data_IF_108348579745
#
_entry.id   IF_108348579745
#
_cell.length_a   1.000
_cell.length_b   1.000
_cell.length_c   1.000
_cell.angle_alpha   90.00
_cell.angle_beta   90.00
_cell.angle_gamma   90.00
#
_symmetry.space_group_name_H-M   'P 1'
#
loop_
_entity.id
_entity.type
_entity.pdbx_description
1 polymer ?
#
# COMPACT_ATOMS: atom_id res chain seq x y z
N UNK A 1 -8.10 -14.80 0.47
CA UNK A 1 -6.68 -14.66 0.07
C UNK A 1 -6.64 -15.04 -1.20
N UNK A 2 -6.80 -15.14 -2.56
CA UNK A 2 -6.74 -14.98 -3.84
C UNK A 2 -5.89 -14.91 -5.11
N UNK A 3 -4.58 -15.43 -4.66
CA UNK A 3 -3.45 -14.92 -5.51
C UNK A 3 -3.33 -14.73 -6.77
N UNK A 4 -4.09 -16.02 -7.43
CA UNK A 4 -4.45 -16.39 -9.07
C UNK A 4 -5.24 -14.87 -9.48
N UNK A 5 -6.21 -14.48 -8.60
CA UNK A 5 -7.07 -12.82 -8.57
C UNK A 5 -6.27 -12.00 -8.33
N UNK A 6 -5.42 -11.81 -8.29
CA UNK A 6 -4.48 -10.60 -7.01
C UNK A 6 -5.49 -10.01 -6.16
N UNK A 7 -6.06 -10.76 -5.16
CA UNK A 7 -6.87 -10.45 -4.32
C UNK A 7 -6.56 -10.58 -3.00
N UNK A 8 -5.92 -9.36 -2.15
CA UNK A 8 -5.27 -9.49 -0.98
C UNK A 8 -6.11 -8.74 -0.04
N UNK A 9 -6.93 -8.62 0.64
CA UNK A 9 -8.19 -8.25 1.67
C UNK A 9 -6.84 -7.98 2.62
N UNK A 10 -7.64 -6.32 3.18
CA UNK A 10 -7.13 -5.90 4.28
C UNK A 10 -5.02 -6.14 4.20
N UNK A 11 -4.77 -5.95 3.07
CA UNK A 11 -3.29 -6.42 2.62
C UNK A 11 -2.61 -4.96 2.38
N UNK A 12 -1.26 -4.80 2.97
CA UNK A 12 -0.09 -4.03 2.09
C UNK A 12 0.56 -5.01 0.95
N UNK A 13 0.69 -4.61 -0.35
CA UNK A 13 1.02 -5.78 -1.07
C UNK A 13 2.24 -4.68 -1.65
N UNK A 14 3.79 -5.80 -2.01
CA UNK A 14 4.94 -5.30 -2.75
C UNK A 14 5.50 -5.93 -3.82
N UNK A 15 5.89 -5.26 -4.85
CA UNK A 15 6.53 -5.97 -5.83
C UNK A 15 7.30 -5.28 -6.50
N UNK A 16 8.85 -5.83 -6.71
CA UNK A 16 10.00 -5.36 -7.03
C UNK A 16 10.06 -4.61 -8.39
N UNK A 17 11.07 -3.25 -7.92
CA UNK A 17 11.13 -2.21 -9.29
C UNK A 17 12.55 -2.66 -10.06
N UNK A 18 12.02 -3.24 -11.19
CA UNK A 18 13.44 -3.87 -11.82
C UNK A 18 14.46 -2.34 -12.09
N UNK A 19 15.41 -3.53 -12.20
CA UNK A 19 17.03 -2.78 -11.62
C UNK A 19 17.17 -2.27 -10.59
N UNK A 20 16.42 -1.41 -9.95
CA UNK A 20 16.77 -0.71 -8.94
C UNK A 20 16.50 -1.82 -6.84
N UNK A 21 15.23 -2.42 -7.16
CA UNK A 21 15.13 -3.63 -6.08
C UNK A 21 16.58 -4.66 -6.43
N UNK A 22 17.00 -5.18 -7.20
CA UNK A 22 18.39 -5.53 -7.57
C UNK A 22 19.49 -5.18 -7.07
N UNK A 23 19.73 -3.94 -7.46
CA UNK A 23 20.99 -3.26 -6.07
C UNK A 23 20.40 -2.58 -4.65
N UNK A 24 19.01 -2.42 -4.52
CA UNK A 24 19.12 -2.40 -2.79
C UNK A 24 17.30 -3.16 -2.61
N UNK A 25 18.00 -4.49 -2.73
CA UNK A 25 16.77 -5.53 -2.37
C UNK A 25 15.59 -5.03 -1.43
N UNK A 26 15.62 -3.89 -0.93
CA UNK A 26 14.38 -3.34 0.16
C UNK A 26 13.58 -2.30 -0.09
N UNK A 27 13.99 -1.80 -1.53
CA UNK A 27 13.55 -0.66 -2.80
C UNK A 27 12.66 -1.52 -3.50
N UNK A 28 11.45 -1.12 -3.53
CA UNK A 28 10.28 -1.58 -4.90
C UNK A 28 9.00 -0.79 -4.84
N UNK A 29 8.16 -1.11 -4.76
CA UNK A 29 6.54 -0.91 -5.27
C UNK A 29 5.57 -1.28 -4.29
N UNK A 30 5.05 -0.50 -3.51
CA UNK A 30 3.99 -0.28 -2.34
C UNK A 30 2.40 -0.15 -2.90
N UNK A 31 1.62 -0.76 -2.47
CA UNK A 31 0.10 -0.68 -2.62
C UNK A 31 -0.80 -1.25 -1.16
N UNK A 32 -1.85 -0.68 -1.10
CA UNK A 32 -2.82 -0.89 -0.05
C UNK A 32 -4.10 -1.52 -1.09
N UNK A 33 -4.68 -2.46 0.02
CA UNK A 33 -5.80 -3.31 -0.46
C UNK A 33 -6.96 -3.32 0.39
N UNK A 34 -7.87 -2.85 -0.64
CA UNK A 34 -9.26 -2.88 0.32
C UNK A 34 -9.79 -3.92 0.79
N UNK A 35 -10.98 -4.17 1.57
CA UNK A 35 -11.02 -5.01 1.88
C UNK A 35 -12.10 -6.27 1.23
N UNK A 36 -12.15 -6.04 0.28
CA UNK A 36 -12.03 -7.35 -1.13
C UNK A 36 -11.42 -7.27 -1.74
N UNK A 37 -10.06 -6.95 -0.87
CA UNK A 37 -8.31 -6.90 -1.39
C UNK A 37 -8.40 -6.99 -3.08
N UNK A 38 -9.26 -5.36 -3.62
CA UNK A 38 -8.57 -4.88 -5.06
C UNK A 38 -7.48 -3.82 -4.25
N UNK A 39 -6.20 -4.02 -5.17
CA UNK A 39 -4.98 -2.97 -4.88
C UNK A 39 -5.27 -1.67 -5.44
N UNK A 40 -4.63 -0.66 -4.13
CA UNK A 40 -4.80 0.94 -4.73
C UNK A 40 -3.04 1.10 -5.02
N UNK A 41 -2.52 1.75 -5.99
CA UNK A 41 -0.79 2.28 -5.64
C UNK A 41 -0.98 2.75 -6.86
N UNK A 42 -0.21 3.83 -5.97
CA UNK A 42 0.66 5.27 -6.55
C UNK A 42 1.06 4.82 -7.77
N UNK A 43 1.11 4.90 -8.63
CA UNK A 43 1.59 4.10 -9.80
C UNK A 43 2.78 5.04 -10.95
N UNK A 44 2.28 6.72 -10.63
CA UNK A 44 3.13 7.41 -11.16
C UNK A 44 2.62 8.50 -10.94
N UNK A 45 2.72 10.05 -11.18
CA UNK A 45 2.36 11.38 -11.50
C UNK A 45 0.90 11.66 -11.69
N UNK A 46 -0.25 12.04 -10.77
CA UNK A 46 -1.44 11.95 -10.75
C UNK A 46 -2.21 11.00 -10.91
N UNK A 47 -2.15 9.80 -10.61
CA UNK A 47 -1.97 8.02 -11.35
C UNK A 47 -1.99 7.36 -9.99
N UNK A 48 -3.25 6.61 -9.40
CA UNK A 48 -3.51 5.61 -8.53
C UNK A 48 -3.81 4.47 -9.72
N UNK A 49 -2.95 3.88 -9.54
CA UNK A 49 -3.81 2.55 -10.21
C UNK A 49 -4.70 1.59 -10.10
N UNK A 50 -5.79 0.61 -10.29
CA UNK A 50 -6.55 -0.05 -9.42
C UNK A 50 -6.01 -1.79 -10.71
N UNK A 51 -5.75 -3.00 -9.50
CA UNK A 51 -5.48 -4.25 -9.21
C UNK A 51 -4.62 -4.23 -10.16
N UNK A 52 -3.99 -3.57 -11.16
CA UNK A 52 -2.49 -3.96 -11.89
C UNK A 52 -1.63 -3.13 -11.01
N UNK A 53 -0.60 -3.26 -10.27
CA UNK A 53 0.51 -2.62 -9.89
C UNK A 53 1.72 -2.64 -11.06
N UNK A 54 1.69 -0.98 -10.76
CA UNK A 54 2.77 -0.45 -11.97
C UNK A 54 4.08 -1.44 -12.35
N UNK A 55 4.78 -2.38 -12.03
CA UNK A 55 5.28 -3.09 -11.71
C UNK A 55 5.25 -4.56 -12.27
N UNK A 56 4.06 -4.96 -12.34
CA UNK A 56 3.63 -6.18 -12.13
C UNK A 56 3.02 -7.29 -11.08
N UNK A 57 2.56 -7.97 -11.11
CA UNK A 57 1.96 -8.61 -9.90
C UNK A 57 2.58 -8.65 -8.80
N UNK A 58 2.10 -8.12 -7.22
CA UNK A 58 2.18 -8.53 -6.03
C UNK A 58 3.14 -10.24 -5.64
N UNK A 59 4.61 -9.46 -5.55
CA UNK A 59 5.45 -10.51 -4.59
C UNK A 59 5.63 -11.30 -3.50
N UNK A 60 5.37 -9.77 -2.42
CA UNK A 60 4.56 -10.06 -1.11
C UNK A 60 3.76 -9.69 -0.89
N UNK A 61 3.19 -9.74 -0.01
CA UNK A 61 1.96 -9.50 1.33
C UNK A 61 2.36 -9.31 2.69
N UNK A 62 1.24 -8.26 3.35
CA UNK A 62 1.48 -7.83 4.52
C UNK A 62 0.30 -8.09 5.05
N UNK A 63 -0.18 -8.55 5.23
CA UNK A 63 -2.25 -8.62 6.21
C UNK A 63 -2.06 -7.72 7.59
N UNK A 64 -2.82 -6.89 7.54
CA UNK A 64 -3.09 -6.24 8.38
C UNK A 64 -4.20 -6.67 9.22
N UNK A 65 -4.06 -6.00 10.25
CA UNK A 65 -5.83 -6.29 11.11
C UNK A 65 -6.50 -5.40 10.97
N UNK A 66 -7.94 -5.63 10.25
CA UNK A 66 -8.75 -4.66 9.88
C UNK A 66 -9.26 -4.46 11.60
N UNK A 67 -9.13 -4.95 12.81
CA UNK A 67 -9.46 -4.50 14.16
C UNK A 67 -8.38 -3.48 15.03
N UNK A 68 -7.45 -3.22 14.27
CA UNK A 68 -6.82 -1.94 14.41
C UNK A 68 -7.21 -0.72 13.93
N UNK A 69 -8.11 -0.93 13.15
CA UNK A 69 -8.80 0.68 12.20
C UNK A 69 -9.31 1.45 13.87
N UNK A 70 -9.15 2.61 13.84
CA UNK A 70 -9.69 3.46 15.13
C UNK A 70 -10.93 4.20 14.58
N UNK A 71 -10.85 4.56 13.32
CA UNK A 71 -11.69 5.74 12.73
C UNK A 71 -13.06 4.95 12.44
N UNK A 72 -14.24 5.70 13.20
CA UNK A 72 -15.42 5.33 13.22
C UNK A 72 -16.29 5.31 12.18
N UNK A 73 -17.05 4.23 11.44
CA UNK A 73 -17.65 4.15 10.76
C UNK A 73 -17.76 2.68 10.06
N UNK A 74 -19.23 2.22 9.48
CA UNK A 74 -18.55 0.82 8.51
C UNK A 74 -17.82 1.55 7.43
N UNK A 75 -17.15 0.39 7.46
CA UNK A 75 -16.17 0.56 5.77
C UNK A 75 -14.91 1.26 6.48
N UNK A 76 -14.88 2.04 7.42
CA UNK A 76 -13.98 2.95 7.45
C UNK A 76 -12.07 2.57 6.76
N UNK A 77 -12.03 1.71 6.98
CA UNK A 77 -10.60 1.04 5.89
C UNK A 77 -10.84 1.51 4.49
N UNK A 78 -11.53 1.43 3.51
CA UNK A 78 -12.08 1.20 3.02
C UNK A 78 -12.78 2.91 2.17
N UNK A 79 -12.73 3.30 2.66
CA UNK A 79 -12.82 4.94 2.94
C UNK A 79 -11.86 5.41 3.01
N UNK A 80 -10.71 5.06 3.84
CA UNK A 80 -9.50 5.91 4.23
C UNK A 80 -8.57 5.18 3.02
N UNK A 81 -7.88 4.25 2.48
CA UNK A 81 -7.95 3.77 1.01
C UNK A 81 -8.54 4.66 0.15
N UNK A 82 -9.75 4.54 -0.24
CA UNK A 82 -10.27 5.77 -1.06
C UNK A 82 -9.84 7.33 -1.22
N UNK A 83 -9.95 7.65 -0.11
CA UNK A 83 -9.48 9.16 0.53
C UNK A 83 -8.30 9.36 -0.07
N UNK A 84 -7.22 8.14 0.48
CA UNK A 84 -5.85 8.72 0.25
C UNK A 84 -5.54 8.37 -1.31
N UNK A 85 -6.56 7.67 -1.72
CA UNK A 85 -6.40 7.53 -3.28
C UNK A 85 -6.48 8.51 -3.82
N UNK A 86 -7.83 9.50 -4.00
CA UNK A 86 -8.29 10.60 -4.63
C UNK A 86 -6.82 12.13 -4.31
N UNK A 87 -6.36 12.01 -3.09
CA UNK A 87 -5.72 12.52 -2.59
C UNK A 87 -4.17 12.61 -3.97
N UNK A 88 -3.68 11.47 -3.34
CA UNK A 88 -2.60 11.34 -4.63
C UNK A 88 -3.02 11.32 -5.74
N UNK A 89 -4.17 11.18 -6.27
CA UNK A 89 -4.59 11.66 -7.80
C UNK A 89 -4.21 13.01 -8.10
N UNK A 90 -4.32 14.07 -6.85
CA UNK A 90 -3.43 15.47 -7.07
C UNK A 90 -2.51 15.56 -7.30
N UNK A 91 -1.37 14.45 -6.99
CA UNK A 91 -0.43 14.77 -6.53
C UNK A 91 1.23 14.35 -7.61
N UNK A 92 1.90 15.06 -7.86
CA UNK A 92 2.95 15.00 -8.65
C UNK A 92 3.83 13.68 -7.73
N UNK A 93 4.26 12.87 -8.69
CA UNK A 93 5.05 11.58 -8.28
C UNK A 93 6.76 11.89 -7.82
N UNK A 94 7.13 11.88 -7.28
CA UNK A 94 8.59 11.86 -6.51
C UNK A 94 8.93 10.72 -6.07
N UNK A 95 10.39 10.23 -6.86
CA UNK A 95 10.81 8.68 -6.61
C UNK A 95 11.40 8.56 -5.18
N UNK A 96 11.79 9.37 -4.55
CA UNK A 96 12.23 9.62 -3.34
C UNK A 96 11.18 10.19 -1.91
N UNK A 97 10.26 11.38 -2.06
CA UNK A 97 9.83 11.85 -1.21
C UNK A 97 8.34 12.10 -1.23
N UNK A 98 7.73 12.08 -2.30
CA UNK A 98 6.14 11.34 -2.21
C UNK A 98 5.81 10.19 -3.67
N UNK A 99 5.88 9.03 -2.77
CA UNK A 99 5.59 7.81 -3.53
C UNK A 99 4.66 6.83 -3.31
N UNK A 100 4.78 5.84 -3.64
CA UNK A 100 3.76 4.85 -3.10
C UNK A 100 3.87 4.53 -1.97
N UNK A 101 4.52 4.46 -1.24
CA UNK A 101 5.04 4.23 0.82
C UNK A 101 4.21 5.41 1.49
N UNK A 102 4.43 6.59 0.55
CA UNK A 102 3.55 7.71 1.26
C UNK A 102 2.10 7.73 1.01
N UNK A 103 1.69 7.25 -0.10
CA UNK A 103 0.36 7.16 -0.09
C UNK A 103 -0.16 6.00 0.37
N UNK A 104 0.15 4.47 1.00
CA UNK A 104 -0.15 3.79 1.42
C UNK A 104 0.12 4.46 3.08
N UNK A 105 0.85 5.26 3.74
CA UNK A 105 1.15 5.70 5.01
C UNK A 105 -0.28 6.47 5.17
N UNK A 106 -0.21 7.28 4.13
CA UNK A 106 -1.66 8.09 4.40
C UNK A 106 -2.66 7.40 4.51
N UNK A 107 -2.77 6.09 3.56
CA UNK A 107 -4.11 5.93 4.00
C UNK A 107 -3.98 5.30 5.43
N UNK A 108 -3.01 4.65 6.06
CA UNK A 108 -3.10 4.01 7.47
C UNK A 108 -3.12 5.08 8.24
N UNK A 109 -2.84 6.43 8.25
CA UNK A 109 -2.83 7.66 9.23
C UNK A 109 -4.72 8.41 9.22
N UNK A 110 -5.26 8.04 8.09
CA UNK A 110 -6.37 8.38 7.63
C UNK A 110 -7.33 7.37 8.58
N UNK A 111 -6.90 6.11 8.59
CA UNK A 111 -7.68 4.73 9.58
C UNK A 111 -7.30 5.22 10.71
N UNK A 112 -6.44 5.73 11.60
CA UNK A 112 -5.56 5.63 12.71
C UNK A 112 -5.59 4.47 12.92
N UNK A 113 -4.49 3.43 12.35
CA UNK A 113 -4.34 2.04 12.15
C UNK A 113 -3.74 2.04 12.97
N UNK A 114 -3.99 0.52 14.22
CA UNK A 114 -2.99 0.83 15.08
C UNK A 114 -2.93 2.14 16.15
N UNK A 115 -3.77 3.38 16.53
CA UNK A 115 -4.00 4.20 17.34
C UNK A 115 -2.75 5.45 17.23
N UNK A 116 -2.52 5.09 15.46
CA UNK A 116 -1.04 6.24 14.64
C UNK A 116 -1.72 6.74 13.68
N UNK A 117 -1.16 7.66 13.96
CA UNK A 117 -1.27 8.76 12.85
C UNK A 117 0.41 9.65 12.14
N UNK A 118 1.28 8.60 12.63
CA UNK A 118 2.59 9.01 12.65
C UNK A 118 3.15 7.82 11.50
N UNK A 119 2.49 7.18 10.82
CA UNK A 119 2.89 6.41 9.55
C UNK A 119 3.87 7.18 8.39
N UNK A 120 4.70 6.61 8.29
CA UNK A 120 5.53 7.47 7.02
C UNK A 120 6.49 6.38 6.30
N UNK A 121 6.95 6.71 5.08
CA UNK A 121 7.59 5.60 3.98
C UNK A 121 8.54 4.92 4.73
N UNK A 122 9.35 5.31 5.54
CA UNK A 122 10.33 4.64 6.44
C UNK A 122 10.44 3.33 6.82
N UNK A 123 9.16 3.88 8.13
CA UNK A 123 8.15 2.82 9.18
C UNK A 123 7.77 1.86 7.97
N UNK A 124 7.16 2.10 6.86
CA UNK A 124 6.36 0.84 6.45
C UNK A 124 7.39 0.05 5.49
N UNK A 125 8.62 0.72 4.72
CA UNK A 125 9.60 0.10 4.06
C UNK A 125 10.52 -0.68 5.15
N UNK A 126 10.83 -0.31 6.64
CA UNK A 126 11.08 -1.39 6.95
C UNK A 126 10.35 -2.76 7.62
N UNK A 127 8.68 -2.18 8.10
CA UNK A 127 8.25 -3.24 8.39
C UNK A 127 7.78 -4.13 7.67
N UNK A 128 7.40 -3.65 6.59
CA UNK A 128 7.21 -4.32 5.15
C UNK A 128 8.30 -5.67 4.83
N UNK A 129 9.21 -5.22 5.03
CA UNK A 129 10.64 -5.88 4.86
C UNK A 129 10.51 -7.22 6.31
N UNK A 130 10.02 -6.54 7.51
CA UNK A 130 10.25 -7.79 8.13
C UNK A 130 9.14 -8.44 8.34
N UNK A 131 8.00 -8.14 8.09
CA UNK A 131 6.66 -8.50 8.19
C UNK A 131 5.55 -9.34 6.94
N UNK A 132 6.32 -8.92 6.17
CA UNK A 132 5.84 -9.15 4.46
C UNK A 132 5.82 -10.88 4.29
N UNK A 133 4.94 -11.95 3.57
CA UNK A 133 5.44 -13.18 3.42
C UNK A 133 5.31 -13.09 1.84
N UNK A 134 5.99 -14.14 1.12
CA UNK A 134 5.84 -14.07 -0.33
C UNK A 134 4.75 -14.45 -0.69
N UNK A 135 4.16 -14.03 -2.43
CA UNK A 135 3.03 -14.84 -2.84
C UNK A 135 3.16 -16.20 -2.96
N UNK A 136 2.51 -17.40 -2.75
CA UNK A 136 2.51 -18.79 -3.28
C UNK A 136 1.76 -18.44 -4.20
#
# INVERSE_FOLDING_TARGET
>A
MDSERSRFPYCIVWTPIPVLTWLFPIIGHMGVCTSTGVIRDFAGPYFVSEDNMAFGKPTKYWKLDADKVYASGPNAWDTSVNDASEEYKQRMHNLCCDNCHSHVAMALNLMRYDNCTSWNMVKLCFLCLVYSRYVR
#
